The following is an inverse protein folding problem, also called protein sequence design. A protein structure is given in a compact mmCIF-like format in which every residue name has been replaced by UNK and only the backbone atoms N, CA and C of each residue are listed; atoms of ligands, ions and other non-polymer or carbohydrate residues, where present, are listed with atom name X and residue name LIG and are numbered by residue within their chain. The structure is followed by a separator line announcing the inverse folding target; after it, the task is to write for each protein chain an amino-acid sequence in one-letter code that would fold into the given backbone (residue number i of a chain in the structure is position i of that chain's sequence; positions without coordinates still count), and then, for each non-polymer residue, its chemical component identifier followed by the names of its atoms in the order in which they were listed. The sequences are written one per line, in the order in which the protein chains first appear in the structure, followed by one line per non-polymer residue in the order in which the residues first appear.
data_IF_598499696312
#
_entry.id   IF_598499696312
#
_cell.length_a   1.000
_cell.length_b   1.000
_cell.length_c   1.000
_cell.angle_alpha   90.00
_cell.angle_beta   90.00
_cell.angle_gamma   90.00
#
_symmetry.space_group_name_H-M   'P 1'
#
loop_
_entity.id
_entity.type
_entity.pdbx_description
1 polymer ?
#
# COMPACT_ATOMS: atom_id res chain seq x y z
N UNK A 1 -22.04 12.20 9.81
CA UNK A 1 -22.62 10.43 9.91
C UNK A 1 -21.47 9.83 10.04
N UNK A 2 -21.14 9.27 11.36
CA UNK A 2 -20.57 8.28 11.69
C UNK A 2 -20.48 7.05 11.41
N UNK A 3 -19.82 6.33 10.01
CA UNK A 3 -19.95 5.43 9.52
C UNK A 3 -19.16 4.32 10.63
N UNK A 4 -20.12 3.86 10.81
CA UNK A 4 -19.93 2.35 11.76
C UNK A 4 -19.27 1.27 11.32
N UNK A 5 -17.85 0.91 11.34
CA UNK A 5 -17.48 -0.39 10.73
C UNK A 5 -17.64 -1.68 11.53
N UNK A 6 -18.41 -2.27 10.76
CA UNK A 6 -19.07 -3.94 11.59
C UNK A 6 -18.09 -5.01 11.80
N UNK A 7 -17.00 -4.80 10.53
CA UNK A 7 -15.82 -6.16 10.24
C UNK A 7 -14.29 -5.51 10.67
N UNK A 8 -13.76 -6.23 11.20
CA UNK A 8 -11.89 -6.20 10.99
C UNK A 8 -11.25 -5.97 9.50
N UNK A 9 -11.74 -6.25 8.88
CA UNK A 9 -11.47 -6.08 7.40
C UNK A 9 -11.84 -5.07 6.69
N UNK A 10 -13.02 -4.03 7.08
CA UNK A 10 -13.44 -2.52 7.02
C UNK A 10 -12.52 -1.73 7.58
N UNK A 11 -12.12 -2.14 8.76
CA UNK A 11 -11.62 -1.00 9.62
C UNK A 11 -9.81 -0.96 9.09
N UNK A 12 -9.02 -2.81 8.69
CA UNK A 12 -8.19 -2.77 8.47
C UNK A 12 -8.14 -2.08 6.98
N UNK A 13 -8.93 -1.73 5.88
CA UNK A 13 -8.81 -1.87 4.81
C UNK A 13 -8.78 0.16 5.24
N UNK A 14 -9.50 0.83 6.07
CA UNK A 14 -9.47 1.84 6.06
C UNK A 14 -8.23 2.62 6.84
N UNK A 15 -7.55 1.71 7.74
CA UNK A 15 -6.43 2.13 8.36
C UNK A 15 -4.98 1.81 7.42
N UNK A 16 -5.10 0.77 6.85
CA UNK A 16 -4.15 0.77 5.61
C UNK A 16 -3.95 1.42 4.39
N UNK A 17 -4.86 2.38 4.00
CA UNK A 17 -5.30 3.41 2.97
C UNK A 17 -4.79 4.19 3.67
N UNK A 18 -4.75 5.29 4.84
CA UNK A 18 -4.76 6.29 5.62
C UNK A 18 -3.00 6.11 5.84
N UNK A 19 -2.39 5.19 6.00
CA UNK A 19 -1.21 4.67 5.97
C UNK A 19 -0.60 4.73 4.84
N UNK A 20 -0.63 4.41 3.81
CA UNK A 20 -0.47 4.37 2.51
C UNK A 20 -0.25 5.50 2.06
N UNK A 21 -1.50 6.59 1.87
CA UNK A 21 -1.78 7.97 1.39
C UNK A 21 -1.31 8.86 2.08
N UNK A 22 -0.46 8.76 3.85
CA UNK A 22 0.33 9.36 3.92
C UNK A 22 -0.65 10.32 5.30
N UNK A 23 -2.31 9.86 5.22
CA UNK A 23 -2.94 10.72 6.30
C UNK A 23 -2.80 10.51 7.66
N UNK A 24 -2.07 9.03 7.95
CA UNK A 24 -1.37 8.50 9.26
C UNK A 24 0.06 8.56 8.79
N UNK A 25 0.76 9.73 9.64
CA UNK A 25 2.22 9.47 9.31
C UNK A 25 2.81 8.51 9.63
N UNK A 26 4.10 8.16 8.93
CA UNK A 26 5.30 7.47 9.83
C UNK A 26 5.54 7.79 10.84
N UNK A 27 5.70 7.03 11.65
CA UNK A 27 5.81 7.28 13.19
C UNK A 27 5.12 7.35 13.92
N UNK A 28 3.92 7.65 13.78
CA UNK A 28 2.67 8.22 14.53
C UNK A 28 2.35 7.17 15.83
N UNK A 29 1.83 7.35 16.36
CA UNK A 29 1.03 6.67 17.64
C UNK A 29 -0.05 6.17 17.35
N UNK A 30 -0.60 4.92 17.20
CA UNK A 30 -1.93 4.03 16.73
C UNK A 30 -2.12 3.69 18.16
N UNK A 31 -3.43 4.53 19.04
CA UNK A 31 -3.76 4.16 20.59
C UNK A 31 -4.87 3.71 20.21
N UNK A 32 -5.37 2.17 21.02
CA UNK A 32 -6.41 1.35 20.67
C UNK A 32 -7.70 2.27 21.29
N UNK A 33 -7.63 3.04 22.09
CA UNK A 33 -8.78 3.81 22.59
C UNK A 33 -9.37 4.78 21.35
N UNK A 34 -8.70 5.57 21.02
CA UNK A 34 -9.11 6.50 20.03
C UNK A 34 -9.45 5.58 18.81
N UNK A 35 -8.99 4.67 18.16
CA UNK A 35 -9.61 3.48 17.55
C UNK A 35 -10.84 2.82 17.66
N UNK A 36 -10.85 2.68 18.71
CA UNK A 36 -12.11 1.90 19.46
C UNK A 36 -13.65 3.33 19.38
N UNK A 37 -13.52 4.29 19.90
CA UNK A 37 -14.45 5.18 19.75
C UNK A 37 -14.57 5.80 18.35
N UNK A 38 -13.48 5.47 17.43
CA UNK A 38 -13.49 5.89 15.96
C UNK A 38 -14.32 5.20 14.94
N UNK A 39 -14.04 4.31 15.63
CA UNK A 39 -14.61 2.83 14.39
C UNK A 39 -16.29 2.40 15.45
N UNK A 40 -16.17 2.55 16.69
CA UNK A 40 -17.35 2.19 17.37
C UNK A 40 -17.09 0.52 17.66
N UNK A 41 -15.90 0.32 17.29
CA UNK A 41 -15.68 -0.95 17.63
C UNK A 41 -15.17 -1.77 18.74
N UNK A 42 -15.06 -2.49 19.42
CA UNK A 42 -14.74 -3.30 20.64
C UNK A 42 -12.75 -3.52 20.55
N UNK A 43 -12.53 -3.38 21.68
CA UNK A 43 -10.99 -3.30 21.94
C UNK A 43 -10.21 -4.46 21.08
N UNK A 44 -11.04 -5.37 21.27
CA UNK A 44 -10.04 -6.79 20.89
C UNK A 44 -10.28 -7.26 19.47
N UNK A 45 -11.67 -6.19 18.48
CA UNK A 45 -11.34 -6.43 17.17
C UNK A 45 -10.01 -5.09 16.53
N UNK A 46 -10.23 -4.12 16.79
CA UNK A 46 -8.94 -3.27 16.80
C UNK A 46 -8.15 -4.05 17.22
N UNK A 47 -7.61 -4.56 18.28
CA UNK A 47 -6.15 -5.50 18.43
C UNK A 47 -6.05 -6.53 17.16
N UNK A 48 -6.75 -6.94 16.69
CA UNK A 48 -6.73 -8.04 15.43
C UNK A 48 -6.68 -7.58 14.11
N UNK A 49 -7.24 -6.45 14.09
CA UNK A 49 -6.54 -5.25 12.91
C UNK A 49 -5.43 -4.94 13.00
N UNK A 50 -4.96 -4.28 14.16
CA UNK A 50 -3.53 -3.99 14.21
C UNK A 50 -2.61 -4.94 14.39
N UNK A 51 -2.82 -5.92 14.61
CA UNK A 51 -1.66 -7.00 14.72
C UNK A 51 -1.89 -7.45 13.13
N UNK A 52 -2.97 -7.46 12.72
CA UNK A 52 -2.87 -7.72 10.34
C UNK A 52 -2.00 -6.58 10.16
N UNK A 53 -2.27 -5.17 10.63
CA UNK A 53 -1.24 -4.37 9.86
C UNK A 53 -0.07 -4.54 10.28
N UNK A 54 0.41 -5.13 11.39
CA UNK A 54 2.28 -5.41 11.99
C UNK A 54 2.45 -6.57 11.14
N UNK A 55 1.78 -7.71 10.81
CA UNK A 55 2.00 -8.71 9.84
C UNK A 55 2.54 -8.40 8.52
N UNK A 56 1.61 -6.88 8.22
CA UNK A 56 1.93 -6.83 6.40
C UNK A 56 2.83 -5.55 6.54
N UNK A 57 3.85 -5.18 8.38
CA UNK A 57 5.32 -4.56 8.19
C UNK A 57 4.39 -2.47 8.55
N UNK A 58 3.34 -2.38 8.15
CA UNK A 58 2.49 -1.25 8.33
C UNK A 58 2.65 -0.15 9.39
N UNK A 59 2.66 -1.06 10.57
CA UNK A 59 2.87 -1.08 12.25
C UNK A 59 3.57 -1.70 12.74
N UNK A 60 4.19 -1.22 14.21
CA UNK A 60 4.91 -1.88 15.21
C UNK A 60 4.28 -1.56 16.28
N UNK A 61 3.82 -3.01 17.26
CA UNK A 61 3.25 -2.93 18.35
C UNK A 61 4.66 -3.43 19.12
N UNK A 62 4.30 -2.38 20.06
CA UNK A 62 5.65 -2.88 21.29
C UNK A 62 5.08 -3.01 22.40
N UNK A 63 5.38 -4.19 23.13
CA UNK A 63 4.97 -4.25 24.62
C UNK A 63 5.26 -3.19 25.47
N UNK A 64 3.53 -2.44 25.82
CA UNK A 64 3.78 -1.37 27.34
C UNK A 64 4.39 -0.56 26.64
N UNK A 65 4.79 0.45 24.76
CA UNK A 65 4.69 0.88 24.64
C UNK A 65 3.51 1.47 23.68
N UNK A 66 2.86 0.86 23.07
CA UNK A 66 2.13 1.05 21.97
C UNK A 66 2.49 0.61 20.60
N UNK A 67 1.60 0.85 19.75
CA UNK A 67 1.51 0.74 18.79
C UNK A 67 2.09 1.63 17.98
N UNK A 68 2.50 1.90 16.75
CA UNK A 68 3.62 3.06 16.05
C UNK A 68 3.70 2.16 14.58
N UNK A 69 3.08 3.65 13.64
CA UNK A 69 2.87 3.03 12.29
C UNK A 69 4.69 3.18 11.84
N UNK A 70 5.15 2.20 10.97
CA UNK A 70 6.39 1.65 10.62
C UNK A 70 6.64 3.27 9.99
N UNK A 71 7.99 3.27 10.23
CA UNK A 71 8.98 4.61 9.51
C UNK A 71 9.45 4.19 8.39
N UNK A 72 9.11 4.87 7.31
CA UNK A 72 9.91 5.23 5.56
C UNK A 72 11.53 5.02 5.91
N UNK A 73 12.13 3.34 5.53
CA UNK A 73 13.44 3.55 5.71
C UNK A 73 14.21 3.17 4.37
N UNK A 74 14.79 4.77 3.85
CA UNK A 74 15.08 4.50 2.57
C UNK A 74 15.94 3.29 1.73
N UNK A 75 17.02 2.50 2.34
CA UNK A 75 17.92 1.42 2.23
C UNK A 75 16.66 0.57 2.12
N UNK A 76 15.81 0.42 3.07
CA UNK A 76 14.85 -0.84 2.53
C UNK A 76 13.98 -0.29 1.13
N UNK A 77 13.61 0.64 0.83
CA UNK A 77 13.15 1.16 -0.36
C UNK A 77 14.17 1.05 -1.38
N UNK A 78 15.39 1.45 -1.29
CA UNK A 78 16.25 1.10 -2.67
C UNK A 78 16.33 -0.66 -2.79
N UNK A 79 16.89 -1.08 -1.62
CA UNK A 79 16.74 -2.26 -1.75
C UNK A 79 15.31 -3.39 -2.33
N UNK A 80 14.31 -2.99 -2.48
CA UNK A 80 12.89 -3.66 -2.85
C UNK A 80 12.86 -3.16 -4.23
N UNK A 81 13.38 -1.65 -4.89
CA UNK A 81 13.21 -0.88 -6.33
C UNK A 81 14.09 -2.15 -6.86
N UNK A 82 15.26 -2.59 -5.89
CA UNK A 82 16.67 -3.32 -7.14
C UNK A 82 16.14 -4.70 -7.10
N UNK A 83 15.16 -5.11 -6.17
CA UNK A 83 14.68 -6.65 -6.26
C UNK A 83 13.86 -6.59 -7.88
N UNK A 84 12.59 -5.46 -7.52
CA UNK A 84 11.42 -5.41 -8.46
C UNK A 84 12.60 -5.53 -9.67
N UNK A 85 13.04 -4.72 -9.92
CA UNK A 85 14.01 -4.22 -11.44
C UNK A 85 14.37 -5.06 -11.76
N UNK A 86 15.18 -6.39 -11.18
CA UNK A 86 16.02 -7.53 -11.77
C UNK A 86 14.99 -8.46 -11.99
N UNK A 87 13.77 -8.90 -11.29
CA UNK A 87 12.50 -9.92 -11.05
C UNK A 87 12.01 -9.33 -12.70
N UNK A 88 11.42 -8.09 -12.71
CA UNK A 88 9.71 -7.58 -13.64
C UNK A 88 11.13 -7.80 -14.84
N UNK A 89 12.14 -7.16 -14.57
CA UNK A 89 13.40 -7.21 -16.33
C UNK A 89 13.51 -8.27 -16.59
N UNK A 90 13.53 -9.08 -16.14
CA UNK A 90 13.65 -10.72 -16.47
C UNK A 90 12.75 -11.38 -16.94
N UNK A 91 11.57 -11.18 -16.10
CA UNK A 91 9.90 -11.67 -17.10
C UNK A 91 9.81 -11.10 -17.74
N UNK A 92 9.88 -9.66 -18.31
CA UNK A 92 9.95 -8.90 -19.30
C UNK A 92 10.88 -9.45 -20.44
N UNK A 93 11.39 -9.82 -20.14
CA UNK A 93 12.96 -10.11 -21.57
C UNK A 93 12.49 -11.29 -21.52
N UNK A 94 11.89 -12.31 -21.15
CA UNK A 94 11.01 -13.77 -21.16
C UNK A 94 9.91 -13.95 -22.08
N UNK A 95 9.30 -12.80 -21.09
CA UNK A 95 7.74 -12.48 -21.99
C UNK A 95 7.91 -11.67 -23.05
N UNK A 96 8.62 -11.15 -23.51
CA UNK A 96 8.61 -10.46 -25.17
C UNK A 96 9.02 -11.27 -26.43
N UNK A 97 9.89 -12.21 -26.32
CA UNK A 97 9.42 -13.13 -27.55
C UNK A 97 7.97 -13.81 -27.88
N UNK A 98 7.65 -14.12 -26.76
CA UNK A 98 6.09 -14.71 -26.78
C UNK A 98 4.97 -14.14 -26.64
N UNK A 99 4.85 -12.88 -26.52
CA UNK A 99 3.83 -11.90 -26.52
C UNK A 99 3.30 -11.50 -28.10
N UNK A 100 1.87 -11.90 -27.80
CA UNK A 100 1.25 -11.05 -29.01
C UNK A 100 1.64 -9.94 -29.14
N UNK A 101 0.81 -9.68 -30.41
CA UNK A 101 1.32 -7.93 -30.92
C UNK A 101 0.38 -6.90 -30.07
N UNK A 102 -0.54 -8.22 -29.78
CA UNK A 102 -1.86 -7.18 -28.84
C UNK A 102 -1.07 -6.59 -27.43
N UNK A 103 -1.05 -7.64 -26.66
CA UNK A 103 -0.65 -8.24 -25.37
C UNK A 103 0.74 -6.52 -25.47
N UNK A 104 1.66 -7.02 -26.28
CA UNK A 104 2.46 -5.67 -25.93
C UNK A 104 2.00 -4.07 -26.34
N UNK A 105 1.37 -4.58 -27.31
CA UNK A 105 0.53 -2.95 -27.24
C UNK A 105 -0.18 -2.33 -26.12
N UNK A 106 -0.96 -3.14 -25.70
CA UNK A 106 -1.89 -3.32 -24.06
C UNK A 106 -0.78 -2.43 -23.13
N UNK A 107 0.35 -3.34 -22.98
CA UNK A 107 1.40 -2.82 -21.87
C UNK A 107 1.95 -1.73 -21.90
N UNK A 108 1.89 -1.39 -23.39
CA UNK A 108 2.90 -0.10 -23.87
C UNK A 108 2.00 0.94 -23.27
N UNK A 109 0.54 0.69 -23.76
CA UNK A 109 -0.85 1.65 -23.53
C UNK A 109 -0.63 1.90 -21.46
N UNK A 110 -0.36 0.70 -21.00
CA UNK A 110 -0.23 1.24 -19.68
C UNK A 110 0.88 1.49 -19.17
N UNK A 111 1.92 1.51 -19.58
CA UNK A 111 3.37 2.26 -19.46
C UNK A 111 2.89 3.40 -19.90
N UNK A 112 2.44 4.21 -21.21
CA UNK A 112 2.60 5.47 -21.37
C UNK A 112 1.51 5.90 -20.58
N UNK A 113 0.06 5.75 -20.04
CA UNK A 113 -0.62 6.28 -19.53
C UNK A 113 0.00 6.75 -18.14
N UNK A 114 0.62 5.27 -17.26
CA UNK A 114 1.50 5.72 -15.97
C UNK A 114 2.47 7.09 -16.19
N UNK A 115 3.32 6.99 -17.07
CA UNK A 115 4.81 7.87 -17.36
C UNK A 115 3.72 9.63 -17.68
N UNK A 116 2.82 9.31 -18.54
CA UNK A 116 2.04 10.86 -18.46
C UNK A 116 1.41 11.52 -17.39
N UNK A 117 1.07 10.48 -16.70
CA UNK A 117 0.37 10.82 -15.29
C UNK A 117 1.92 11.59 -14.11
N UNK A 118 2.73 10.34 -14.28
CA UNK A 118 3.73 10.83 -13.64
C UNK A 118 4.91 12.03 -13.83
N UNK A 119 4.80 12.34 -14.80
CA UNK A 119 5.33 13.73 -15.68
C UNK A 119 4.71 14.94 -15.73
N UNK A 120 2.89 14.98 -14.87
CA UNK A 120 2.47 15.94 -14.49
C UNK A 120 3.18 16.62 -13.62
N UNK A 121 2.57 18.30 -13.76
CA UNK A 121 2.89 19.61 -12.63
C UNK A 121 2.73 18.78 -11.35
N UNK A 122 1.00 18.45 -10.98
CA UNK A 122 1.07 17.92 -9.92
C UNK A 122 0.45 16.52 -10.07
N UNK A 123 1.12 15.32 -9.80
CA UNK A 123 0.93 14.20 -10.26
C UNK A 123 0.13 13.53 -8.89
N UNK A 124 -0.91 13.04 -9.29
CA UNK A 124 -2.09 12.17 -8.82
C UNK A 124 -1.60 10.98 -8.20
N UNK A 125 -0.86 10.87 -7.15
CA UNK A 125 -0.16 9.33 -6.31
C UNK A 125 -0.82 8.63 -6.10
N UNK A 126 -1.89 8.72 -5.54
CA UNK A 126 -2.91 7.60 -5.53
C UNK A 126 -3.24 6.86 -6.74
N UNK A 127 -3.11 7.72 -7.73
CA UNK A 127 -4.05 7.13 -9.43
C UNK A 127 -2.60 6.42 -9.52
N UNK A 128 -1.22 6.62 -9.34
CA UNK A 128 -0.25 6.15 -9.90
C UNK A 128 0.18 5.60 -9.30
N UNK A 129 -0.51 4.63 -7.94
CA UNK A 129 -0.48 3.81 -7.14
C UNK A 129 -1.00 2.70 -7.67
N UNK A 130 -2.86 2.49 -7.72
CA UNK A 130 -3.66 2.19 -8.43
C UNK A 130 -2.62 1.45 -9.57
N UNK A 131 -2.39 2.65 -10.44
CA UNK A 131 -1.56 2.22 -11.97
C UNK A 131 -0.58 1.17 -11.78
N UNK A 132 0.05 1.34 -10.80
CA UNK A 132 1.29 0.41 -10.76
C UNK A 132 0.65 -0.79 -10.22
N UNK A 133 -0.70 -1.59 -9.27
CA UNK A 133 -0.91 -2.26 -8.95
C UNK A 133 -1.64 -2.93 -9.84
N UNK A 134 -2.08 -2.27 -11.13
CA UNK A 134 -2.84 -3.07 -11.86
C UNK A 134 -1.66 -3.36 -13.32
N UNK A 135 -0.01 -2.55 -13.10
CA UNK A 135 0.60 -2.81 -14.08
C UNK A 135 1.09 -4.60 -13.85
N UNK A 136 1.26 -4.80 -12.35
CA UNK A 136 1.78 -5.91 -11.90
C UNK A 136 0.52 -6.68 -12.06
N UNK A 137 -0.52 -6.71 -11.71
CA UNK A 137 -1.49 -7.60 -11.74
C UNK A 137 -1.82 -8.16 -13.39
N UNK A 138 -1.09 -8.03 -14.15
CA UNK A 138 -1.41 -8.47 -15.54
C UNK A 138 -0.57 -9.38 -16.45
#
# INVERSE_FOLDING_TARGET
MEQQYKTDAEIYAVLEREIIDLTIRPGSSLSENPLCARFGAPRSLIRVVLQKLQENGLVRIVPYKGTTVTRLNRRIVDELIYERTAVEGRILRDFAPIATPAQRAQIRARVDAYEALARAETPDFNKLYEMDCRLHEA
#
